data_IF_677087691057
#
_entry.id   IF_677087691057
#
_cell.length_a   1.000
_cell.length_b   1.000
_cell.length_c   1.000
_cell.angle_alpha   90.00
_cell.angle_beta   90.00
_cell.angle_gamma   90.00
#
_symmetry.space_group_name_H-M   'P 1'
#
loop_
_entity.id
_entity.type
_entity.pdbx_description
1 polymer ?
#
# COMPACT_ATOMS: atom_id res chain seq x y z
N UNK A 1 -7.49 -30.68 3.28
CA UNK A 1 -6.55 -29.50 3.78
C UNK A 1 -5.10 -29.28 2.69
N UNK A 2 -5.21 -29.97 1.50
CA UNK A 2 -4.14 -29.26 0.32
C UNK A 2 -4.81 -28.03 -0.23
N UNK A 3 -6.47 -27.81 -0.79
CA UNK A 3 -6.83 -26.72 -1.03
C UNK A 3 -6.90 -25.52 -0.32
N UNK A 4 -7.03 -25.38 1.15
CA UNK A 4 -6.83 -24.38 1.68
C UNK A 4 -5.65 -24.02 1.72
N UNK A 5 -4.25 -24.35 1.49
CA UNK A 5 -3.10 -23.85 2.01
C UNK A 5 -2.58 -24.08 0.49
N UNK A 6 -3.35 -23.48 -0.40
CA UNK A 6 -2.99 -22.97 -2.24
C UNK A 6 -4.00 -21.84 -2.29
N UNK A 7 -5.23 -21.50 -1.73
CA UNK A 7 -5.95 -20.28 -1.42
C UNK A 7 -5.02 -19.50 -0.70
N UNK A 8 -5.00 -19.80 0.76
CA UNK A 8 -3.90 -18.91 1.43
C UNK A 8 -2.42 -18.22 0.81
N UNK A 9 -1.76 -19.08 -0.05
CA UNK A 9 -0.65 -18.30 -1.06
C UNK A 9 -1.05 -17.37 -1.28
N UNK A 10 -2.58 -17.91 -2.59
CA UNK A 10 -2.98 -16.86 -3.34
C UNK A 10 -3.07 -15.61 -3.17
N UNK A 11 -3.74 -15.57 -1.86
CA UNK A 11 -4.51 -14.69 -1.47
C UNK A 11 -3.28 -13.86 -0.40
N UNK A 12 -2.49 -14.03 -0.22
CA UNK A 12 -0.92 -13.45 0.56
C UNK A 12 -0.06 -12.99 -0.92
N UNK A 13 0.18 -13.35 -1.81
CA UNK A 13 0.60 -13.06 -3.23
C UNK A 13 -0.23 -12.01 -3.66
N UNK A 14 -1.30 -12.08 -3.94
CA UNK A 14 -2.29 -11.13 -4.17
C UNK A 14 -2.52 -9.62 -3.70
N UNK A 15 -2.21 -10.00 -2.49
CA UNK A 15 -2.41 -8.34 -1.22
C UNK A 15 -0.98 -7.92 -1.28
N UNK A 16 -0.07 -8.70 -1.52
CA UNK A 16 1.36 -8.09 -1.50
C UNK A 16 1.54 -7.31 -2.97
N UNK A 17 1.24 -7.90 -3.83
CA UNK A 17 1.12 -7.18 -5.43
C UNK A 17 0.45 -5.73 -5.34
N UNK A 18 -1.11 -6.29 -4.78
CA UNK A 18 -1.88 -4.86 -4.59
C UNK A 18 -0.98 -3.85 -3.86
N UNK A 19 -0.31 -4.24 -2.65
CA UNK A 19 0.30 -3.10 -1.76
C UNK A 19 1.40 -2.68 -2.84
N UNK A 20 2.51 -3.65 -3.35
CA UNK A 20 3.67 -3.23 -4.16
C UNK A 20 2.99 -2.02 -5.21
N UNK A 21 2.14 -2.26 -6.23
CA UNK A 21 1.58 -1.29 -7.33
C UNK A 21 1.27 0.07 -6.48
N UNK A 22 0.51 -0.29 -5.30
CA UNK A 22 0.00 0.68 -4.95
C UNK A 22 1.49 2.01 -3.92
N UNK A 23 2.32 1.29 -3.31
CA UNK A 23 3.28 2.00 -3.31
C UNK A 23 3.94 2.36 -4.20
N UNK A 24 4.16 1.64 -5.27
CA UNK A 24 5.15 2.64 -6.81
C UNK A 24 4.25 2.98 -7.37
N UNK A 25 3.05 3.40 -7.82
CA UNK A 25 2.47 4.43 -8.20
C UNK A 25 2.39 5.60 -7.32
N UNK A 26 2.28 5.63 -5.87
CA UNK A 26 2.49 6.79 -4.92
C UNK A 26 3.63 7.53 -5.44
N UNK A 27 4.89 6.43 -5.24
CA UNK A 27 6.44 6.98 -5.36
C UNK A 27 6.58 7.86 -6.26
N UNK A 28 5.90 7.52 -7.78
CA UNK A 28 6.32 7.93 -8.89
C UNK A 28 5.89 9.15 -9.02
N UNK A 29 4.28 9.33 -8.36
CA UNK A 29 3.36 10.76 -8.36
C UNK A 29 4.31 11.67 -7.51
N UNK A 30 4.81 11.50 -6.30
CA UNK A 30 5.51 11.99 -5.43
C UNK A 30 6.99 12.77 -5.53
N UNK A 31 7.67 11.65 -6.56
CA UNK A 31 8.26 11.69 -7.35
C UNK A 31 8.96 12.95 -8.42
N UNK A 32 7.50 12.82 -9.10
CA UNK A 32 7.27 13.72 -9.91
C UNK A 32 7.04 15.14 -9.54
N UNK A 33 5.96 15.32 -8.50
CA UNK A 33 5.76 16.41 -7.62
C UNK A 33 6.89 17.10 -6.91
N UNK A 34 7.40 16.72 -6.62
CA UNK A 34 8.99 16.93 -5.84
C UNK A 34 9.77 17.61 -7.15
N UNK A 35 9.98 16.77 -8.07
CA UNK A 35 10.91 16.76 -9.81
C UNK A 35 10.22 18.50 -9.86
N UNK A 36 9.03 18.56 -10.10
CA UNK A 36 8.45 19.80 -10.41
C UNK A 36 8.81 21.00 -9.52
N UNK A 37 8.79 20.85 -8.14
CA UNK A 37 9.38 21.67 -7.39
C UNK A 37 10.46 22.51 -7.49
N UNK A 38 11.75 21.17 -7.74
CA UNK A 38 13.36 21.55 -7.37
C UNK A 38 13.27 22.44 -8.95
N UNK A 39 12.66 21.62 -10.46
CA UNK A 39 12.63 22.35 -11.78
C UNK A 39 12.10 23.62 -11.73
N UNK A 40 11.25 24.11 -11.25
CA UNK A 40 10.74 25.80 -11.09
C UNK A 40 11.15 26.68 -10.34
N UNK A 41 12.12 26.14 -9.51
CA UNK A 41 13.13 27.51 -8.75
C UNK A 41 11.98 27.63 -7.49
N UNK A 42 11.09 26.63 -7.09
CA UNK A 42 10.48 26.26 -5.90
C UNK A 42 11.14 27.00 -4.48
N UNK A 43 10.93 27.65 -3.59
CA UNK A 43 11.10 28.20 -2.35
C UNK A 43 11.76 26.65 -1.98
N UNK A 44 12.94 26.90 -1.07
CA UNK A 44 13.49 25.87 0.10
C UNK A 44 12.28 25.26 1.19
N UNK A 45 11.62 26.33 1.60
CA UNK A 45 10.63 26.13 2.80
C UNK A 45 9.23 25.47 1.94
N UNK A 46 8.69 25.69 0.75
CA UNK A 46 7.97 25.55 0.02
C UNK A 46 8.57 23.43 -0.07
N UNK A 47 9.85 23.56 -0.26
CA UNK A 47 10.16 21.72 -0.84
C UNK A 47 9.97 21.40 0.65
N UNK A 48 10.87 21.32 1.46
CA UNK A 48 10.51 21.07 3.03
C UNK A 48 9.04 20.94 3.24
N UNK A 49 8.17 21.68 3.34
CA UNK A 49 6.82 21.13 3.40
C UNK A 49 6.31 20.28 3.04
N UNK A 50 6.65 20.16 1.42
CA UNK A 50 5.98 18.81 0.39
C UNK A 50 6.74 17.35 0.80
N UNK A 51 7.74 17.55 1.81
CA UNK A 51 8.68 16.62 2.01
C UNK A 51 7.97 15.82 3.57
N UNK A 52 8.18 16.96 4.50
CA UNK A 52 7.06 16.69 5.64
C UNK A 52 5.91 16.34 5.04
N UNK A 53 5.29 16.74 4.51
CA UNK A 53 3.69 16.32 4.02
C UNK A 53 3.52 14.93 3.76
N UNK A 54 4.41 14.25 2.63
CA UNK A 54 4.49 13.20 1.67
C UNK A 54 5.02 12.15 3.23
N UNK A 55 6.22 12.56 4.02
CA UNK A 55 6.79 11.16 5.18
C UNK A 55 4.67 11.45 6.45
N UNK A 56 4.13 12.30 6.42
CA UNK A 56 2.75 12.15 7.16
C UNK A 56 1.97 11.28 6.56
N UNK A 57 1.91 11.35 5.07
CA UNK A 57 0.86 10.65 3.90
C UNK A 57 1.44 9.19 4.18
N UNK A 58 2.55 9.04 3.89
CA UNK A 58 3.44 7.50 3.78
C UNK A 58 2.98 7.01 4.75
N UNK A 59 3.48 7.87 6.64
CA UNK A 59 3.14 6.74 7.38
C UNK A 59 1.12 6.38 7.74
N UNK A 60 0.58 7.31 7.50
CA UNK A 60 -0.81 7.00 6.93
C UNK A 60 -1.64 5.74 5.91
N UNK A 61 -0.80 5.87 4.66
CA UNK A 61 -0.77 4.90 3.80
C UNK A 61 -0.42 3.61 3.82
N UNK A 62 0.69 3.48 4.84
CA UNK A 62 1.08 2.40 5.82
C UNK A 62 0.24 1.64 6.14
N UNK A 63 0.27 2.19 7.67
CA UNK A 63 -1.40 1.69 8.63
C UNK A 63 -2.49 0.89 7.60
N UNK A 64 -3.01 2.03 6.61
CA UNK A 64 -4.25 1.83 5.56
C UNK A 64 -4.28 0.73 4.78
N UNK A 65 -3.08 0.63 4.00
CA UNK A 65 -2.82 -1.05 3.21
C UNK A 65 -2.81 -1.92 4.46
N UNK A 66 -1.96 -1.89 5.73
CA UNK A 66 -1.82 -2.67 6.43
C UNK A 66 -3.31 -3.34 6.94
N UNK A 67 -3.94 -2.33 7.26
CA UNK A 67 -5.42 -3.10 7.74
C UNK A 67 -6.63 -3.33 6.83
N UNK A 68 -6.53 -2.82 5.67
CA UNK A 68 -7.63 -3.23 4.48
C UNK A 68 -6.96 -4.62 4.21
N UNK A 69 -5.95 -5.13 3.86
CA UNK A 69 -5.08 -6.21 3.69
C UNK A 69 -5.47 -7.19 4.44
N UNK A 70 -5.02 -6.93 6.29
CA UNK A 70 -5.54 -7.90 7.06
C UNK A 70 -6.77 -8.22 6.92
N UNK A 71 -7.67 -7.17 6.90
CA UNK A 71 -9.19 -7.79 6.48
C UNK A 71 -9.87 -8.29 5.84
N UNK A 72 -9.37 -7.83 4.34
CA UNK A 72 -9.52 -8.75 3.63
C UNK A 72 -9.17 -10.71 3.46
N UNK A 73 -7.48 -10.70 4.06
CA UNK A 73 -7.05 -11.73 4.59
C UNK A 73 -8.17 -12.63 5.68
N UNK A 74 -8.14 -11.67 6.63
CA UNK A 74 -9.06 -12.54 7.78
C UNK A 74 -10.77 -12.77 7.31
N UNK A 75 -11.44 -12.45 6.02
CA UNK A 75 -12.31 -12.88 5.97
C UNK A 75 -12.93 -13.87 4.88
N UNK A 76 -10.99 -13.86 4.45
CA UNK A 76 -11.11 -15.20 3.13
C UNK A 76 -11.05 -16.56 4.28
N UNK A 77 -10.10 -16.18 4.87
CA UNK A 77 -9.76 -17.65 5.83
C UNK A 77 -10.77 -17.96 6.29
N UNK A 78 -11.93 -17.04 7.03
CA UNK A 78 -13.41 -17.23 7.72
C UNK A 78 -14.35 -17.95 6.52
N UNK A 79 -14.35 -17.69 5.66
CA UNK A 79 -15.19 -18.05 4.13
C UNK A 79 -14.82 -19.28 3.85
N UNK A 80 -13.42 -20.17 3.78
CA UNK A 80 -12.76 -21.01 3.83
C UNK A 80 -13.13 -22.18 4.74
N UNK A 81 -13.04 -21.81 5.99
CA UNK A 81 -13.38 -22.54 7.27
C UNK A 81 -14.98 -22.82 7.23
N UNK A 82 -15.89 -22.21 6.62
CA UNK A 82 -17.31 -22.37 6.60
C UNK A 82 -17.60 -23.15 5.13
N UNK A 83 -16.77 -23.67 4.40
CA UNK A 83 -16.94 -24.51 3.15
C UNK A 83 -16.07 -25.96 3.29
N UNK A 84 -15.36 -25.97 4.98
CA UNK A 84 -14.95 -27.40 4.65
C UNK A 84 -15.29 -27.82 5.79
N UNK A 85 -16.62 -27.30 6.70
CA UNK A 85 -17.65 -28.26 7.19
C UNK A 85 -18.96 -28.82 6.62
#
# INVERSE_FOLDING_TARGET
MPICRNIKYRTWDKSMHDIGVTLSSTDMEHTLNFYKLVKYGTSIDERKKFIYAFIKYYDTLKDDLFNEHKTIFTDRMKNIQRLDI
#
